data_IF_904508389242
#
_entry.id   IF_904508389242
#
_cell.length_a   1.000
_cell.length_b   1.000
_cell.length_c   1.000
_cell.angle_alpha   90.00
_cell.angle_beta   90.00
_cell.angle_gamma   90.00
#
_symmetry.space_group_name_H-M   'P 1'
#
loop_
_entity.id
_entity.type
_entity.pdbx_description
1 polymer ?
#
# COMPACT_ATOMS: atom_id res chain seq x y z
N UNK A 1 -18.71 6.81 -18.62
CA UNK A 1 -19.26 6.12 -17.49
C UNK A 1 -17.67 7.35 -16.94
N UNK A 2 -18.07 7.44 -16.10
CA UNK A 2 -16.95 8.85 -15.62
C UNK A 2 -15.22 8.17 -15.63
N UNK A 3 -14.74 6.73 -15.57
CA UNK A 3 -13.73 6.43 -15.33
C UNK A 3 -13.15 5.52 -15.86
N UNK A 4 -14.05 4.49 -16.92
CA UNK A 4 -14.13 4.10 -18.00
C UNK A 4 -14.19 2.35 -17.02
N UNK A 5 -14.94 2.43 -16.12
CA UNK A 5 -14.79 1.11 -15.01
C UNK A 5 -15.80 0.02 -15.28
N UNK A 6 -14.58 -1.13 -15.95
CA UNK A 6 -15.52 -2.38 -16.16
C UNK A 6 -15.73 -3.20 -15.23
N UNK A 7 -17.14 -3.62 -14.35
CA UNK A 7 -16.86 -4.60 -13.25
C UNK A 7 -16.59 -5.85 -13.44
N UNK A 8 -16.21 -6.03 -14.64
CA UNK A 8 -15.38 -7.45 -14.93
C UNK A 8 -13.95 -7.56 -15.18
N UNK A 9 -13.35 -6.47 -15.36
CA UNK A 9 -12.35 -6.14 -15.87
C UNK A 9 -11.27 -5.58 -14.43
N UNK A 10 -11.79 -4.53 -14.13
CA UNK A 10 -11.39 -3.62 -12.72
C UNK A 10 -11.30 -4.01 -11.52
N UNK A 11 -11.81 -5.11 -11.04
CA UNK A 11 -11.85 -5.57 -9.80
C UNK A 11 -12.65 -6.54 -9.48
N UNK A 12 -12.82 -7.55 -8.60
CA UNK A 12 -13.82 -8.93 -8.86
C UNK A 12 -14.91 -8.14 -7.74
N UNK A 13 -14.28 -7.18 -6.20
CA UNK A 13 -14.80 -6.84 -5.20
C UNK A 13 -14.70 -5.40 -5.08
N UNK A 14 -15.58 -4.72 -4.46
CA UNK A 14 -15.41 -3.30 -4.10
C UNK A 14 -14.38 -2.76 -3.74
N UNK A 15 -13.43 -2.90 -3.33
CA UNK A 15 -11.91 -2.84 -2.50
C UNK A 15 -11.37 -2.58 -4.24
N UNK A 16 -11.03 -3.46 -5.16
CA UNK A 16 -10.44 -3.43 -6.33
C UNK A 16 -10.74 -2.42 -6.96
N UNK A 17 -11.77 -2.01 -6.79
CA UNK A 17 -12.79 -0.68 -7.76
C UNK A 17 -12.58 0.56 -7.01
N UNK A 18 -12.45 0.75 -5.71
CA UNK A 18 -11.99 1.71 -4.73
C UNK A 18 -10.87 1.83 -4.67
N UNK A 19 -10.39 1.09 -4.99
CA UNK A 19 -8.40 1.17 -4.53
C UNK A 19 -8.39 1.59 -5.82
N UNK A 20 -8.50 1.42 -7.15
CA UNK A 20 -8.35 1.91 -8.75
C UNK A 20 -9.23 2.75 -9.01
N UNK A 21 -10.09 3.22 -8.59
CA UNK A 21 -10.98 4.81 -8.48
C UNK A 21 -9.85 5.31 -7.47
N UNK A 22 -9.55 5.15 -5.95
CA UNK A 22 -8.77 5.95 -5.03
C UNK A 22 -7.64 6.26 -5.89
N UNK A 23 -6.45 5.26 -6.47
CA UNK A 23 -5.50 5.42 -7.38
C UNK A 23 -5.71 6.56 -8.54
N UNK A 24 -6.74 6.39 -9.11
CA UNK A 24 -7.15 7.21 -10.58
C UNK A 24 -7.49 8.44 -9.53
N UNK A 25 -8.37 8.46 -8.34
CA UNK A 25 -8.32 9.92 -7.90
C UNK A 25 -7.49 10.53 -7.57
N UNK A 26 -6.92 9.84 -6.40
CA UNK A 26 -5.81 10.51 -5.65
C UNK A 26 -4.38 10.60 -5.73
N UNK A 27 -4.37 9.80 -7.41
CA UNK A 27 -2.88 9.57 -7.40
C UNK A 27 -2.55 9.95 -9.10
N UNK A 28 -3.53 10.57 -9.89
CA UNK A 28 -3.94 10.81 -11.05
C UNK A 28 -2.36 12.16 -11.34
N UNK A 29 -2.60 12.95 -10.65
CA UNK A 29 -1.64 14.17 -10.27
C UNK A 29 -0.39 13.81 -9.74
N UNK A 30 -0.05 12.55 -9.26
CA UNK A 30 1.13 12.12 -8.79
C UNK A 30 2.13 11.93 -9.80
N UNK A 31 2.90 12.52 -10.10
CA UNK A 31 3.88 12.80 -10.97
C UNK A 31 5.26 12.33 -10.29
N UNK A 32 5.53 10.86 -10.69
CA UNK A 32 7.12 10.18 -9.96
C UNK A 32 7.69 11.33 -10.20
N UNK A 33 8.89 11.46 -9.39
CA UNK A 33 9.65 12.77 -9.37
C UNK A 33 10.70 11.81 -9.98
N UNK A 34 10.66 12.89 -11.24
CA UNK A 34 12.38 12.72 -11.83
C UNK A 34 13.21 12.06 -11.42
N UNK A 35 13.67 11.07 -11.56
CA UNK A 35 15.16 10.56 -10.96
C UNK A 35 16.49 10.74 -11.92
N UNK A 36 16.14 11.82 -12.64
CA UNK A 36 17.43 12.60 -13.18
C UNK A 36 18.40 12.87 -12.27
N UNK A 37 19.79 11.93 -12.43
CA UNK A 37 20.49 12.12 -11.61
C UNK A 37 20.99 14.04 -11.40
N UNK A 38 21.21 14.47 -10.28
CA UNK A 38 21.85 15.94 -10.33
C UNK A 38 23.38 16.28 -10.79
N UNK A 39 23.84 17.53 -10.77
CA UNK A 39 25.03 17.48 -10.75
C UNK A 39 26.20 16.98 -9.68
N UNK A 40 26.77 16.86 -9.54
CA UNK A 40 27.81 16.04 -9.21
C UNK A 40 28.68 17.47 -8.31
N UNK A 41 28.70 16.85 -7.11
CA UNK A 41 29.56 18.17 -5.58
C UNK A 41 29.88 17.16 -4.41
N UNK A 42 30.75 18.04 -3.64
CA UNK A 42 30.93 17.42 -2.43
C UNK A 42 30.36 18.42 -1.34
N UNK A 43 30.52 17.44 -0.11
CA UNK A 43 29.40 17.82 0.70
C UNK A 43 30.19 18.87 1.46
N UNK A 44 29.84 20.39 1.93
CA UNK A 44 29.98 21.48 2.37
C UNK A 44 30.78 21.23 3.48
N UNK A 45 32.19 21.23 4.33
CA UNK A 45 32.42 20.84 5.89
C UNK A 45 32.20 22.06 6.56
N UNK A 46 31.59 23.18 6.46
CA UNK A 46 31.27 24.39 7.33
C UNK A 46 29.81 23.78 7.86
N UNK A 47 29.11 22.94 7.05
CA UNK A 47 28.11 22.52 7.84
C UNK A 47 27.78 21.71 8.63
N UNK A 48 29.27 20.70 9.14
CA UNK A 48 29.17 19.77 10.10
C UNK A 48 29.01 20.65 11.74
N UNK A 49 29.19 21.71 12.00
CA UNK A 49 29.45 22.32 12.88
C UNK A 49 28.36 22.15 13.69
N UNK A 50 27.47 22.78 12.00
CA UNK A 50 25.65 22.49 13.21
C UNK A 50 25.31 21.32 13.69
N UNK A 51 25.21 20.43 12.99
CA UNK A 51 25.04 19.18 13.42
C UNK A 51 25.60 18.70 14.57
N UNK A 52 27.01 19.05 14.47
CA UNK A 52 27.59 18.61 15.90
C UNK A 52 26.97 18.92 17.15
N UNK A 53 26.55 20.20 17.10
CA UNK A 53 26.15 20.94 17.96
C UNK A 53 24.93 20.78 18.50
N UNK A 54 24.21 19.86 17.41
CA UNK A 54 23.04 19.45 17.22
C UNK A 54 22.72 18.37 18.29
N UNK A 55 23.55 17.39 18.22
CA UNK A 55 23.79 16.34 18.79
C UNK A 55 24.21 15.95 20.34
N UNK A 56 25.21 17.01 20.42
CA UNK A 56 25.85 17.81 21.57
C UNK A 56 24.61 18.12 22.65
N UNK A 57 23.84 18.94 22.08
CA UNK A 57 22.95 19.72 22.57
C UNK A 57 21.62 18.44 23.20
N UNK A 58 21.41 17.52 22.65
CA UNK A 58 20.49 16.33 22.68
C UNK A 58 21.31 14.81 23.30
N UNK A 59 22.57 15.20 23.82
CA UNK A 59 23.46 13.99 24.73
C UNK A 59 23.09 12.76 23.73
N UNK A 60 24.11 13.13 22.48
CA UNK A 60 24.10 11.87 21.21
C UNK A 60 25.45 11.92 20.42
N UNK A 61 25.71 11.09 20.34
CA UNK A 61 27.24 10.41 19.46
C UNK A 61 27.04 11.31 17.91
N UNK A 62 28.16 12.11 18.23
CA UNK A 62 28.54 12.21 16.88
C UNK A 62 29.92 11.48 16.00
N UNK A 63 29.67 11.18 15.00
CA UNK A 63 30.62 10.48 13.93
C UNK A 63 30.34 10.39 12.56
N UNK A 64 29.86 11.31 12.27
CA UNK A 64 29.57 11.14 10.92
C UNK A 64 30.92 11.87 10.30
N UNK A 65 31.36 11.45 9.02
CA UNK A 65 32.48 12.01 8.18
C UNK A 65 32.82 12.29 6.75
N UNK A 66 32.90 13.35 6.36
CA UNK A 66 32.81 14.43 4.86
C UNK A 66 32.91 13.03 3.62
N UNK A 67 33.98 11.95 3.97
CA UNK A 67 34.69 10.67 2.81
C UNK A 67 32.75 9.69 2.75
N UNK A 68 31.74 9.43 3.94
CA UNK A 68 30.80 9.22 4.23
C UNK A 68 29.72 9.79 3.51
N UNK A 69 29.55 11.15 3.76
CA UNK A 69 28.50 11.93 3.33
C UNK A 69 28.64 11.83 1.03
N UNK A 70 29.61 12.05 1.10
CA UNK A 70 30.41 11.90 -0.32
C UNK A 70 29.80 10.64 -1.23
N UNK A 71 30.19 9.66 -0.31
CA UNK A 71 30.20 8.56 -1.04
C UNK A 71 28.55 8.05 -0.90
N UNK A 72 27.40 8.74 -0.13
CA UNK A 72 25.72 8.68 -0.07
C UNK A 72 25.42 9.64 -1.28
N UNK A 73 26.54 10.69 -1.55
CA UNK A 73 25.44 11.87 -2.34
C UNK A 73 26.26 10.63 -3.65
N UNK A 74 26.85 9.90 -4.09
CA UNK A 74 27.32 9.32 -5.34
C UNK A 74 26.10 7.90 -5.19
N UNK A 75 26.17 7.41 -4.13
CA UNK A 75 25.61 5.90 -4.40
C UNK A 75 23.89 6.89 -4.50
N UNK A 76 23.18 7.86 -3.74
CA UNK A 76 22.14 8.64 -4.06
C UNK A 76 22.14 9.07 -5.82
N UNK A 77 22.99 9.19 -6.82
CA UNK A 77 23.17 9.77 -7.55
C UNK A 77 22.74 11.66 -7.57
N UNK A 78 23.20 12.11 -6.04
CA UNK A 78 23.04 13.49 -5.86
C UNK A 78 21.78 13.46 -5.76
N UNK A 79 20.03 12.75 -5.88
CA UNK A 79 19.42 12.90 -5.47
C UNK A 79 18.36 13.01 -3.83
N UNK A 80 17.99 13.54 -3.51
CA UNK A 80 17.10 13.56 -2.31
C UNK A 80 16.72 12.23 -1.97
N UNK A 81 17.26 11.55 -0.56
CA UNK A 81 16.59 9.68 -0.75
C UNK A 81 15.26 9.95 -0.37
N UNK A 82 14.20 11.05 0.21
CA UNK A 82 12.87 11.30 0.46
C UNK A 82 11.85 11.40 -1.03
N UNK A 83 12.47 12.23 -1.76
CA UNK A 83 11.51 12.64 -2.89
C UNK A 83 12.04 12.77 -4.06
N UNK A 84 13.85 12.42 -4.49
CA UNK A 84 14.37 12.34 -5.53
C UNK A 84 14.64 13.34 -6.18
N UNK A 85 14.54 14.90 -5.40
CA UNK A 85 14.61 15.86 -5.67
C UNK A 85 16.12 16.54 -6.07
N UNK A 86 16.40 17.07 -7.18
CA UNK A 86 17.92 17.31 -7.37
C UNK A 86 18.59 17.80 -6.17
N UNK A 87 19.38 17.55 -5.69
CA UNK A 87 20.47 17.98 -4.84
C UNK A 87 21.15 18.92 -5.11
N UNK A 88 21.89 20.04 -4.49
CA UNK A 88 22.94 21.02 -4.49
C UNK A 88 23.42 21.27 -2.81
N UNK A 89 24.74 21.96 -3.05
CA UNK A 89 25.36 22.17 -2.14
C UNK A 89 24.68 22.69 -1.00
N UNK A 90 23.70 23.87 -1.30
CA UNK A 90 22.62 24.49 -0.17
C UNK A 90 21.55 23.93 0.09
N UNK A 91 21.04 22.87 -0.86
CA UNK A 91 19.54 22.13 -0.43
C UNK A 91 19.82 20.33 0.32
N UNK A 92 21.38 20.21 0.07
CA UNK A 92 21.35 18.72 1.13
C UNK A 92 22.09 19.05 2.40
N UNK A 93 20.89 17.86 3.39
CA UNK A 93 20.78 18.06 4.86
C UNK A 93 21.25 16.45 4.77
N UNK A 94 21.98 16.03 5.85
CA UNK A 94 22.45 14.63 6.30
C UNK A 94 21.35 15.00 7.63
N UNK A 95 20.32 13.25 7.20
CA UNK A 95 19.48 13.53 8.08
C UNK A 95 19.60 12.23 8.72
N UNK A 96 18.97 12.38 9.88
CA UNK A 96 19.06 10.60 10.57
C UNK A 96 18.25 9.88 10.29
N UNK A 97 18.42 8.69 10.12
CA UNK A 97 17.50 7.43 10.13
C UNK A 97 16.90 7.24 11.18
N UNK A 98 17.97 7.24 12.30
CA UNK A 98 17.34 7.15 13.37
C UNK A 98 17.70 8.13 14.40
N UNK A 99 16.37 8.43 14.88
CA UNK A 99 16.02 10.15 15.72
C UNK A 99 17.09 9.80 17.28
N UNK A 100 16.88 9.00 17.43
CA UNK A 100 17.27 8.28 18.87
C UNK A 100 18.90 8.53 19.05
N UNK A 101 19.58 8.23 17.86
CA UNK A 101 20.92 8.10 17.88
C UNK A 101 21.21 9.15 17.18
N UNK A 102 22.94 9.08 17.09
CA UNK A 102 23.29 10.98 16.50
C UNK A 102 23.57 10.73 15.17
N UNK A 103 24.30 11.48 14.36
CA UNK A 103 25.14 11.40 12.80
C UNK A 103 26.41 10.97 13.21
N UNK A 104 26.22 9.85 13.06
CA UNK A 104 27.11 8.84 12.81
C UNK A 104 26.94 7.92 11.71
N UNK A 105 28.31 7.69 11.07
CA UNK A 105 28.42 6.62 9.62
C UNK A 105 27.54 5.51 9.79
N UNK A 106 26.77 5.29 8.82
CA UNK A 106 25.58 4.07 9.06
C UNK A 106 24.12 4.86 9.50
N UNK A 107 23.84 5.50 10.45
CA UNK A 107 22.94 6.10 10.73
C UNK A 107 22.24 7.89 10.03
N UNK A 108 22.69 8.11 8.69
CA UNK A 108 22.48 8.95 8.02
C UNK A 108 22.20 8.64 6.75
N UNK A 109 21.23 10.40 6.34
CA UNK A 109 20.97 9.81 4.72
C UNK A 109 21.05 11.56 4.27
N UNK A 110 21.49 11.29 3.23
CA UNK A 110 20.83 12.71 2.42
C UNK A 110 19.70 12.81 2.01
N UNK A 111 18.96 13.97 2.37
CA UNK A 111 18.02 14.74 1.84
C UNK A 111 17.63 16.03 1.91
N UNK A 112 17.10 16.89 1.04
CA UNK A 112 16.53 18.31 1.00
C UNK A 112 16.05 18.89 2.10
N UNK A 113 16.38 19.46 2.20
CA UNK A 113 16.23 21.08 3.26
C UNK A 113 14.68 21.09 3.03
N UNK A 114 14.14 21.42 2.36
CA UNK A 114 12.49 21.36 1.97
C UNK A 114 12.23 20.15 1.87
N UNK A 115 12.01 19.19 1.89
CA UNK A 115 11.79 17.80 2.39
C UNK A 115 11.02 17.26 3.45
N UNK A 116 11.45 18.40 4.66
CA UNK A 116 11.46 18.01 5.90
C UNK A 116 9.43 18.14 6.16
N UNK A 117 8.80 18.19 5.58
CA UNK A 117 7.51 18.60 5.47
C UNK A 117 7.38 17.07 6.30
N UNK A 118 6.24 16.80 7.61
CA UNK A 118 5.79 15.70 8.42
C UNK A 118 4.90 15.15 6.96
N UNK A 119 3.98 15.65 6.69
CA UNK A 119 3.27 15.17 5.88
C UNK A 119 3.98 14.42 4.80
N UNK A 120 5.17 14.57 4.35
CA UNK A 120 5.80 13.61 2.89
C UNK A 120 6.43 12.35 4.17
N UNK A 121 6.94 13.01 5.36
CA UNK A 121 7.60 11.61 5.95
C UNK A 121 6.59 10.53 6.68
N UNK A 122 5.44 10.98 6.37
CA UNK A 122 4.59 10.49 7.21
C UNK A 122 3.90 9.34 6.02
N UNK A 123 3.75 9.83 4.72
CA UNK A 123 3.50 9.67 3.49
C UNK A 123 4.36 7.98 3.03
N UNK A 124 5.26 8.64 3.07
CA UNK A 124 7.03 7.90 3.01
C UNK A 124 7.08 6.39 3.69
N UNK A 125 6.54 6.49 5.10
CA UNK A 125 6.67 5.65 5.90
C UNK A 125 5.42 4.45 5.91
N UNK A 126 3.92 5.23 5.36
CA UNK A 126 2.69 4.18 5.32
C UNK A 126 3.50 3.51 4.19
N UNK A 127 3.72 4.10 2.82
CA UNK A 127 3.96 3.36 1.77
C UNK A 127 5.45 2.08 1.78
N UNK A 128 6.31 2.49 2.85
CA UNK A 128 7.09 1.01 3.40
C UNK A 128 6.52 0.36 4.24
N UNK A 129 5.60 0.62 5.22
CA UNK A 129 5.25 -0.34 6.10
C UNK A 129 4.39 -1.36 5.16
N UNK A 130 3.40 -0.87 4.23
CA UNK A 130 2.65 -1.65 3.18
C UNK A 130 3.71 -1.96 2.45
N UNK A 131 4.18 -2.21 1.97
CA UNK A 131 5.20 -2.52 0.81
C UNK A 131 5.22 -4.36 0.29
N UNK A 132 4.93 -5.08 1.42
CA UNK A 132 4.86 -6.27 1.78
C UNK A 132 3.45 -6.48 1.51
N UNK A 133 2.25 -5.39 1.85
CA UNK A 133 0.96 -5.47 1.68
C UNK A 133 0.15 -4.76 0.69
N UNK A 134 1.01 -4.52 -0.33
CA UNK A 134 0.13 -3.89 -1.29
C UNK A 134 -0.56 -4.59 -2.01
N UNK A 135 -1.80 -4.58 -2.58
CA UNK A 135 -3.16 -5.26 -3.06
C UNK A 135 -2.12 -5.07 -4.87
N UNK A 136 -1.18 -6.19 -5.29
CA UNK A 136 -1.42 -6.44 -6.50
C UNK A 136 -2.25 -6.46 -7.36
N UNK A 137 -2.47 -5.69 -8.46
CA UNK A 137 -3.19 -6.27 -10.08
C UNK A 137 -2.89 -6.82 -10.88
N UNK A 138 -3.50 -7.95 -10.78
CA UNK A 138 -3.65 -8.73 -11.87
C UNK A 138 -3.01 -8.31 -12.85
N UNK A 139 -1.72 -8.73 -13.16
CA UNK A 139 -0.99 -8.59 -14.74
C UNK A 139 -1.30 -9.46 -16.05
N UNK A 140 -0.13 -8.77 -17.19
CA UNK A 140 -0.27 -9.84 -18.09
C UNK A 140 0.42 -10.96 -17.55
N UNK A 141 1.73 -11.17 -16.80
CA UNK A 141 2.38 -12.12 -16.40
C UNK A 141 1.29 -13.52 -15.62
N UNK A 142 0.44 -12.84 -14.57
CA UNK A 142 -0.92 -13.45 -14.54
C UNK A 142 -2.44 -13.94 -15.00
N UNK A 143 -2.13 -13.59 -16.06
CA UNK A 143 -3.24 -13.46 -16.75
C UNK A 143 -4.03 -14.97 -17.13
N UNK A 144 -3.73 -15.54 -16.55
CA UNK A 144 -4.09 -17.17 -17.32
C UNK A 144 -4.97 -17.28 -15.74
N UNK A 145 -4.33 -17.34 -14.45
CA UNK A 145 -4.84 -17.00 -13.11
C UNK A 145 -5.96 -16.06 -13.45
N UNK A 146 -6.33 -14.88 -13.67
CA UNK A 146 -7.16 -14.05 -13.99
C UNK A 146 -8.38 -14.72 -14.56
N UNK A 147 -8.62 -15.16 -15.75
CA UNK A 147 -9.45 -16.41 -16.63
C UNK A 147 -9.66 -17.34 -15.48
N UNK A 148 -8.68 -18.16 -15.02
CA UNK A 148 -9.60 -19.51 -13.95
C UNK A 148 -9.94 -19.09 -12.57
N UNK A 149 -9.55 -17.84 -11.99
CA UNK A 149 -10.61 -17.01 -11.03
C UNK A 149 -12.16 -16.75 -11.58
N UNK A 150 -11.65 -16.05 -12.37
CA UNK A 150 -13.11 -15.51 -13.31
C UNK A 150 -14.28 -16.09 -13.54
N UNK A 151 -13.66 -17.34 -13.99
CA UNK A 151 -14.40 -18.45 -14.35
C UNK A 151 -15.35 -19.14 -12.65
N UNK A 152 -14.52 -19.21 -12.08
CA UNK A 152 -14.89 -19.95 -10.83
C UNK A 152 -15.44 -18.51 -9.81
N UNK A 153 -15.88 -17.49 -10.15
CA UNK A 153 -16.81 -16.46 -9.05
C UNK A 153 -17.85 -16.89 -9.33
N UNK A 154 -18.17 -17.22 -8.60
CA UNK A 154 -20.00 -17.09 -8.22
C UNK A 154 -20.56 -15.91 -7.03
N UNK A 155 -21.26 -15.25 -7.84
CA UNK A 155 -22.57 -14.35 -6.93
C UNK A 155 -23.14 -14.65 -5.64
N UNK A 156 -23.77 -13.80 -5.20
CA UNK A 156 -25.01 -13.75 -4.54
C UNK A 156 -25.37 -15.23 -4.25
N UNK A 157 -26.09 -16.37 -3.10
CA UNK A 157 -26.55 -17.44 -3.39
C UNK A 157 -28.26 -16.82 -3.26
N UNK A 158 -28.74 -17.02 -4.75
CA UNK A 158 -29.98 -17.12 -4.72
C UNK A 158 -31.16 -18.01 -4.65
N UNK A 159 -31.00 -18.83 -3.46
CA UNK A 159 -31.97 -20.31 -3.04
C UNK A 159 -33.25 -19.71 -3.02
N UNK A 160 -33.87 -20.48 -3.89
CA UNK A 160 -35.43 -20.17 -4.31
C UNK A 160 -35.94 -21.89 -3.35
N UNK A 161 -36.20 -21.79 -2.10
CA UNK A 161 -36.64 -23.01 -1.54
C UNK A 161 -37.80 -23.27 -2.60
N UNK A 162 -38.20 -24.20 -3.16
CA UNK A 162 -39.53 -24.78 -3.28
C UNK A 162 -40.94 -24.87 -2.32
N UNK A 163 -40.22 -24.58 -1.18
CA UNK A 163 -41.33 -24.66 -0.34
C UNK A 163 -42.22 -23.47 0.09
N UNK A 164 -43.23 -23.35 -0.52
CA UNK A 164 -44.01 -22.08 0.04
C UNK A 164 -44.59 -22.27 0.95
N UNK A 165 -44.47 -21.21 1.96
CA UNK A 165 -45.28 -21.73 3.06
C UNK A 165 -45.73 -20.04 3.50
N UNK A 166 -47.73 -20.49 3.66
CA UNK A 166 -48.38 -19.44 4.38
C UNK A 166 -48.90 -19.58 5.58
N UNK A 167 -48.98 -18.64 6.24
CA UNK A 167 -49.95 -18.28 7.46
C UNK A 167 -51.04 -18.89 7.34
N UNK A 168 -51.40 -19.59 8.55
CA UNK A 168 -52.49 -20.13 8.84
C UNK A 168 -52.68 -21.38 8.06
N UNK A 169 -51.99 -21.53 6.95
CA UNK A 169 -52.71 -22.25 5.82
C UNK A 169 -51.71 -23.56 5.69
N UNK A 170 -50.81 -23.30 5.48
CA UNK A 170 -49.51 -24.40 5.44
C UNK A 170 -49.22 -25.12 6.46
N UNK A 171 -48.99 -26.35 6.72
CA UNK A 171 -48.25 -27.35 7.00
C UNK A 171 -46.86 -27.19 7.45
N UNK A 172 -45.61 -26.82 8.17
CA UNK A 172 -44.26 -26.68 8.09
C UNK A 172 -43.66 -28.14 8.69
N UNK A 173 -42.34 -28.44 8.67
CA UNK A 173 -42.18 -29.66 9.38
C UNK A 173 -42.45 -30.34 10.42
N UNK A 174 -43.04 -31.76 10.32
CA UNK A 174 -43.84 -32.31 11.47
C UNK A 174 -45.17 -32.06 11.68
N UNK A 175 -45.86 -31.30 10.21
CA UNK A 175 -47.34 -31.30 10.78
C UNK A 175 -47.78 -29.56 11.31
N UNK A 176 -46.72 -29.39 11.69
CA UNK A 176 -47.16 -28.18 12.16
C UNK A 176 -47.92 -26.85 11.68
N UNK A 177 -49.26 -26.40 12.30
CA UNK A 177 -49.21 -25.28 11.05
C UNK A 177 -48.46 -23.91 11.09
N UNK A 178 -48.19 -23.19 10.11
CA UNK A 178 -47.44 -22.07 9.92
C UNK A 178 -48.05 -21.13 10.29
N UNK A 179 -47.33 -20.01 11.61
CA UNK A 179 -47.95 -19.10 12.59
C UNK A 179 -47.34 -18.01 12.30
N UNK A 180 -46.32 -17.86 11.75
CA UNK A 180 -45.69 -16.90 11.67
C UNK A 180 -44.56 -16.70 10.36
N UNK A 181 -44.14 -15.72 9.51
CA UNK A 181 -43.06 -15.90 8.59
C UNK A 181 -42.21 -14.60 9.05
N UNK A 182 -40.93 -14.71 9.36
CA UNK A 182 -39.68 -13.74 9.25
C UNK A 182 -39.06 -13.47 8.20
N UNK A 183 -38.90 -12.15 7.78
CA UNK A 183 -37.71 -12.26 6.86
C UNK A 183 -36.28 -11.86 7.85
N UNK A 184 -34.65 -12.25 7.77
CA UNK A 184 -33.80 -11.31 8.00
C UNK A 184 -33.03 -11.35 7.20
N UNK A 185 -32.51 -10.37 7.15
CA UNK A 185 -31.45 -9.29 5.95
C UNK A 185 -30.02 -9.07 6.48
N UNK A 186 -28.98 -9.23 6.18
CA UNK A 186 -27.28 -8.80 6.53
C UNK A 186 -27.27 -7.44 6.30
N UNK A 187 -27.24 -6.57 7.12
CA UNK A 187 -26.93 -5.24 7.33
C UNK A 187 -25.11 -5.26 6.58
N UNK A 188 -25.13 -5.05 5.26
CA UNK A 188 -23.70 -4.57 4.52
C UNK A 188 -22.93 -5.90 4.64
N UNK A 189 -23.48 -7.24 4.35
CA UNK A 189 -22.81 -8.30 3.98
C UNK A 189 -21.66 -8.42 3.08
N UNK A 190 -21.50 -7.83 2.27
CA UNK A 190 -19.94 -7.52 1.43
C UNK A 190 -18.94 -6.89 2.09
N UNK A 191 -19.32 -5.42 2.65
CA UNK A 191 -18.56 -4.68 3.53
C UNK A 191 -18.21 -5.67 5.13
N UNK A 192 -19.08 -6.02 5.44
CA UNK A 192 -18.46 -7.00 6.34
C UNK A 192 -17.43 -8.31 6.13
N UNK A 193 -17.94 -8.50 4.86
CA UNK A 193 -17.27 -9.55 4.65
C UNK A 193 -15.57 -9.18 4.02
N UNK A 194 -15.82 -8.26 3.59
CA UNK A 194 -14.20 -7.10 3.50
C UNK A 194 -13.66 -6.83 4.61
N UNK A 195 -14.08 -6.51 5.87
CA UNK A 195 -13.48 -6.70 7.40
C UNK A 195 -12.83 -7.54 7.79
N UNK A 196 -13.07 -8.61 7.31
CA UNK A 196 -12.67 -9.90 7.32
C UNK A 196 -10.66 -10.49 6.80
N UNK A 197 -10.30 -11.23 7.16
CA UNK A 197 -9.14 -11.68 6.15
C UNK A 197 -9.33 -11.80 4.85
N UNK A 198 -8.43 -11.02 3.86
CA UNK A 198 -8.65 -11.20 2.25
C UNK A 198 -7.56 -11.27 1.84
N UNK A 199 -7.68 -12.77 0.61
CA UNK A 199 -6.03 -13.13 0.24
C UNK A 199 -5.83 -11.87 -0.43
N UNK A 200 -4.10 -11.29 -0.33
CA UNK A 200 -3.53 -10.30 -0.98
C UNK A 200 -2.09 -10.93 -1.64
N UNK A 201 -1.40 -10.08 -2.29
CA UNK A 201 -0.19 -10.80 -2.75
C UNK A 201 -0.32 -11.40 -4.43
N UNK A 202 0.97 -12.16 -4.87
CA UNK A 202 0.82 -12.20 -6.02
C UNK A 202 0.65 -13.74 -6.11
N UNK A 203 -0.38 -13.89 -7.02
CA UNK A 203 -1.19 -15.75 -6.97
C UNK A 203 0.28 -16.35 -7.33
N UNK A 204 -0.55 -17.62 -6.59
CA UNK A 204 0.75 -18.84 -7.04
C UNK A 204 -0.18 -19.55 -7.22
N UNK A 205 0.53 -20.99 -8.48
CA UNK A 205 -0.40 -21.93 -8.36
C UNK A 205 0.48 -23.44 -7.78
N UNK A 206 -0.40 -24.63 -7.42
CA UNK A 206 0.19 -25.47 -6.97
C UNK A 206 -0.63 -26.52 -7.71
N UNK A 207 0.08 -27.93 -7.85
CA UNK A 207 -0.12 -28.82 -8.07
C UNK A 207 -1.58 -29.41 -7.36
N UNK A 208 -2.83 -30.29 -8.17
CA UNK A 208 -3.52 -30.72 -7.39
C UNK A 208 -3.32 -32.11 -6.61
N UNK A 209 -3.26 -32.04 -5.02
CA UNK A 209 -3.14 -33.95 -4.43
C UNK A 209 -3.57 -34.58 -6.03
N UNK A 210 -2.80 -35.87 -5.99
CA UNK A 210 -3.66 -37.06 -7.01
C UNK A 210 -4.67 -37.47 -6.09
N UNK A 211 -5.95 -37.69 -6.62
CA UNK A 211 -7.11 -38.10 -6.55
C UNK A 211 -8.78 -36.92 -6.43
N UNK A 212 -8.11 -35.41 -7.06
CA UNK A 212 -8.90 -34.20 -6.42
C UNK A 212 -9.05 -33.61 -8.09
N UNK A 213 -8.71 -34.44 -9.17
CA UNK A 213 -9.29 -34.53 -10.55
C UNK A 213 -10.03 -35.13 -11.18
#
# INVERSE_FOLDING_TARGET
MRFDLGMFTDGVSLPGLSEKVMYQTCFNNLQYPDKKPANAFQFPAKHLGGYKSQDAKAKREFGMTLDHLDTLLQKQKYLCCLFYCQLTVDSASPDRINNKLGHIDGNILVSCIKCMSLKGFRYKKLLEFNSDRLVYSIDNEEKDIYAKMKANIAGGPSIIFNRYAKRNARKIRGGKLCKKSIGYDANAQYLWALGNEMPCGRLTTIEAYDGIV
#
